data_IF_603344539301
#
_entry.id   IF_603344539301
#
_cell.length_a   1.000
_cell.length_b   1.000
_cell.length_c   1.000
_cell.angle_alpha   90.00
_cell.angle_beta   90.00
_cell.angle_gamma   90.00
#
_symmetry.space_group_name_H-M   'P 1'
#
loop_
_entity.id
_entity.type
_entity.pdbx_description
1 polymer ?
#
# COMPACT_ATOMS: atom_id res chain seq x y z
N UNK A 1 -49.87 74.07 -30.22
CA UNK A 1 -49.34 72.16 -29.42
C UNK A 1 -48.35 72.31 -29.24
N UNK A 2 -47.26 72.21 -28.43
CA UNK A 2 -45.92 72.08 -28.15
C UNK A 2 -46.08 70.70 -27.31
N UNK A 3 -45.36 69.38 -27.93
CA UNK A 3 -45.47 68.18 -27.39
C UNK A 3 -44.51 68.10 -26.40
N UNK A 4 -44.96 67.51 -25.11
CA UNK A 4 -44.52 66.95 -24.39
C UNK A 4 -43.39 65.89 -24.26
N UNK A 5 -42.23 65.74 -24.31
CA UNK A 5 -41.87 64.37 -24.32
C UNK A 5 -41.84 64.13 -22.99
N UNK A 6 -42.15 62.41 -22.82
CA UNK A 6 -42.01 61.56 -21.80
C UNK A 6 -40.57 61.11 -21.77
N UNK A 7 -39.85 61.31 -20.18
CA UNK A 7 -38.44 60.33 -20.12
C UNK A 7 -38.95 59.25 -19.35
N UNK A 8 -38.70 58.31 -20.14
CA UNK A 8 -38.81 56.72 -19.44
C UNK A 8 -37.61 56.55 -18.84
N UNK A 9 -37.73 56.62 -17.60
CA UNK A 9 -36.63 55.93 -16.87
C UNK A 9 -36.23 54.03 -16.83
N UNK A 10 -35.07 54.06 -17.35
CA UNK A 10 -34.68 52.41 -16.95
C UNK A 10 -34.68 52.58 -15.64
N UNK A 11 -34.81 50.80 -15.15
CA UNK A 11 -34.39 50.39 -14.08
C UNK A 11 -33.43 49.62 -14.29
N UNK A 12 -32.39 49.75 -13.38
CA UNK A 12 -31.14 49.05 -13.15
C UNK A 12 -31.54 47.73 -13.27
N UNK A 13 -30.65 46.54 -13.36
CA UNK A 13 -30.74 45.46 -13.38
C UNK A 13 -30.37 44.75 -11.91
N UNK A 14 -31.34 44.23 -11.24
CA UNK A 14 -31.27 43.83 -10.13
C UNK A 14 -29.61 42.53 -10.37
N UNK A 15 -28.86 42.79 -9.53
CA UNK A 15 -27.54 41.90 -9.19
C UNK A 15 -28.46 40.85 -8.31
N UNK A 16 -28.63 39.07 -9.33
CA UNK A 16 -28.48 38.02 -8.54
C UNK A 16 -27.47 37.75 -7.95
N UNK A 17 -27.45 38.13 -6.45
CA UNK A 17 -26.19 37.42 -5.90
C UNK A 17 -26.94 35.64 -6.29
N UNK A 18 -25.99 34.96 -6.26
CA UNK A 18 -25.97 33.51 -6.18
C UNK A 18 -25.30 33.13 -4.71
N UNK A 19 -25.95 32.91 -4.10
CA UNK A 19 -25.43 31.92 -2.89
C UNK A 19 -24.97 30.65 -3.25
N UNK A 20 -23.31 30.93 -3.05
CA UNK A 20 -22.55 29.64 -3.32
C UNK A 20 -22.69 29.43 -1.88
N UNK A 21 -23.67 28.41 -1.92
CA UNK A 21 -23.33 27.30 -0.84
C UNK A 21 -21.82 26.45 -0.89
N UNK A 22 -21.26 27.01 0.31
CA UNK A 22 -19.92 26.21 0.67
C UNK A 22 -19.97 24.95 0.75
N UNK A 23 -19.45 24.42 -0.45
CA UNK A 23 -19.13 22.93 -0.61
C UNK A 23 -18.39 22.22 0.29
N UNK A 24 -18.81 21.43 1.44
CA UNK A 24 -18.63 21.16 2.44
C UNK A 24 -17.82 20.35 2.10
N UNK A 25 -16.20 19.82 1.56
CA UNK A 25 -15.75 18.78 1.29
C UNK A 25 -15.62 18.22 2.65
N UNK A 26 -16.17 17.33 2.37
CA UNK A 26 -16.43 16.10 4.01
C UNK A 26 -14.85 15.44 3.39
N UNK A 27 -13.62 16.35 4.28
CA UNK A 27 -12.60 15.17 4.73
C UNK A 27 -12.48 13.99 4.86
N UNK A 28 -12.70 12.80 4.11
CA UNK A 28 -12.94 11.75 5.16
C UNK A 28 -11.66 11.30 6.18
N UNK A 29 -12.44 10.93 7.21
CA UNK A 29 -11.81 11.11 8.60
C UNK A 29 -11.04 9.57 8.14
N UNK A 30 -9.58 9.83 9.15
CA UNK A 30 -8.88 8.53 8.46
C UNK A 30 -9.08 7.55 9.62
N UNK A 31 -9.31 6.36 9.55
CA UNK A 31 -9.90 5.12 9.58
C UNK A 31 -9.18 4.30 10.35
N UNK A 32 -8.82 3.91 11.33
CA UNK A 32 -7.87 3.15 11.63
C UNK A 32 -8.89 1.60 11.66
N UNK A 33 -8.26 0.69 10.69
CA UNK A 33 -8.96 -0.70 11.23
C UNK A 33 -8.11 -1.69 12.26
N UNK A 34 -8.95 -2.30 12.85
CA UNK A 34 -8.61 -3.64 13.57
C UNK A 34 -8.64 -4.55 12.86
N UNK A 35 -9.34 -4.93 11.82
CA UNK A 35 -8.96 -6.08 11.25
C UNK A 35 -9.14 -6.16 9.32
N UNK A 36 -8.52 -7.45 9.13
CA UNK A 36 -8.04 -7.15 7.26
C UNK A 36 -9.40 -6.72 6.65
N UNK A 37 -10.81 -7.18 6.86
CA UNK A 37 -12.13 -6.91 6.38
C UNK A 37 -12.43 -5.18 6.30
N UNK A 38 -12.24 -4.84 7.62
CA UNK A 38 -12.44 -3.38 7.52
C UNK A 38 -11.50 -2.51 6.90
N UNK A 39 -10.55 -3.16 6.52
CA UNK A 39 -9.37 -2.38 5.80
C UNK A 39 -9.51 -2.44 4.17
N UNK A 40 -9.85 -4.05 3.92
CA UNK A 40 -10.39 -3.95 2.59
C UNK A 40 -11.61 -3.23 2.23
N UNK A 41 -12.18 -3.26 2.88
CA UNK A 41 -14.10 -2.07 2.93
C UNK A 41 -13.36 -0.69 2.50
N UNK A 42 -12.16 -0.13 3.35
CA UNK A 42 -11.58 1.16 3.28
C UNK A 42 -11.06 1.01 1.71
N UNK A 43 -10.38 0.26 1.32
CA UNK A 43 -9.66 -0.19 -0.45
C UNK A 43 -10.47 -0.26 -1.10
N UNK A 44 -11.49 -0.66 -1.24
CA UNK A 44 -12.45 -0.72 -2.26
C UNK A 44 -13.10 0.31 -2.03
N UNK A 45 -12.96 1.10 -1.26
CA UNK A 45 -13.68 2.34 -1.69
C UNK A 45 -12.69 3.87 -1.72
N UNK A 46 -11.22 3.53 -2.03
CA UNK A 46 -9.90 4.67 -1.67
C UNK A 46 -10.25 5.16 -0.52
N UNK A 47 -10.85 4.61 0.66
CA UNK A 47 -10.83 6.03 1.67
C UNK A 47 -9.94 5.56 3.01
N UNK A 48 -9.36 6.71 3.35
CA UNK A 48 -8.21 6.68 3.85
C UNK A 48 -8.21 5.65 5.29
N UNK A 49 -7.17 5.26 5.16
CA UNK A 49 -7.05 4.50 7.11
C UNK A 49 -5.89 3.79 7.29
N UNK A 50 -5.61 2.99 8.09
CA UNK A 50 -4.77 2.68 7.39
C UNK A 50 -5.07 1.24 8.77
N UNK A 51 -3.80 -0.22 8.46
CA UNK A 51 -3.92 -1.54 8.99
C UNK A 51 -2.28 -1.82 9.58
N UNK A 52 -2.36 -2.58 10.65
CA UNK A 52 -1.21 -3.68 10.78
C UNK A 52 -1.52 -5.17 11.02
N UNK A 53 -0.60 -6.05 10.03
CA UNK A 53 -0.84 -6.92 9.79
C UNK A 53 0.05 -7.92 10.75
N UNK A 54 -0.32 -8.88 11.02
CA UNK A 54 0.90 -9.87 11.47
C UNK A 54 0.67 -10.86 10.83
N UNK A 55 1.52 -11.58 10.43
CA UNK A 55 1.28 -12.72 9.68
C UNK A 55 2.16 -13.76 9.48
N UNK A 56 2.26 -14.82 9.29
CA UNK A 56 3.33 -16.26 9.01
C UNK A 56 3.11 -17.15 8.44
N UNK A 57 3.67 -17.52 7.52
CA UNK A 57 3.94 -18.66 6.58
C UNK A 57 5.24 -18.98 6.08
N UNK A 58 5.01 -19.85 5.07
CA UNK A 58 6.51 -20.19 4.09
C UNK A 58 7.19 -18.98 3.42
N UNK A 59 7.92 -18.95 3.35
CA UNK A 59 8.93 -18.34 2.30
C UNK A 59 8.62 -18.48 1.17
N UNK A 60 8.08 -17.35 0.24
CA UNK A 60 7.91 -17.49 -1.21
C UNK A 60 8.81 -18.47 -2.14
N UNK A 61 10.19 -18.49 -1.94
CA UNK A 61 11.57 -19.13 -2.88
C UNK A 61 11.85 -20.05 -2.02
N UNK A 62 11.42 -20.50 -0.87
CA UNK A 62 11.87 -21.65 -0.17
C UNK A 62 10.91 -22.37 0.83
N UNK A 63 10.01 -23.15 0.97
CA UNK A 63 8.61 -24.14 1.95
C UNK A 63 9.39 -24.13 3.17
N UNK A 64 11.00 -24.27 3.22
CA UNK A 64 11.66 -24.97 4.37
C UNK A 64 11.26 -23.71 5.45
N UNK A 65 11.41 -22.41 4.93
CA UNK A 65 11.87 -21.24 5.22
C UNK A 65 10.33 -21.19 6.09
N UNK A 66 10.17 -20.48 7.16
CA UNK A 66 8.95 -19.74 7.69
C UNK A 66 9.37 -18.01 7.82
N UNK A 67 8.58 -17.40 7.31
CA UNK A 67 8.66 -16.06 7.52
C UNK A 67 7.30 -15.64 8.60
N UNK A 68 7.84 -14.76 9.48
CA UNK A 68 6.87 -14.14 10.29
C UNK A 68 7.50 -12.32 10.29
N UNK A 69 5.98 -11.84 9.88
CA UNK A 69 6.25 -10.36 9.15
C UNK A 69 4.92 -9.37 10.28
N UNK A 70 5.34 -8.46 10.75
CA UNK A 70 4.83 -7.51 11.12
C UNK A 70 4.47 -6.31 9.79
N UNK A 71 3.76 -6.38 9.15
CA UNK A 71 3.20 -5.16 8.14
C UNK A 71 2.69 -3.80 8.02
N UNK A 72 2.69 -2.39 8.07
CA UNK A 72 2.07 -1.72 8.33
C UNK A 72 1.34 -1.26 6.64
N UNK A 73 0.29 -1.09 6.98
CA UNK A 73 -0.51 -0.84 5.27
C UNK A 73 -1.45 0.74 6.01
N UNK A 74 -1.02 1.32 4.37
CA UNK A 74 -1.39 2.65 4.68
C UNK A 74 -2.89 3.23 3.32
N UNK A 75 -3.52 3.50 3.29
CA UNK A 75 -4.68 4.03 2.18
C UNK A 75 -4.49 5.52 2.58
N UNK A 76 -3.78 6.41 1.37
CA UNK A 76 -4.21 7.89 1.44
C UNK A 76 -5.04 8.24 0.95
N UNK A 77 -5.72 7.76 -0.20
CA UNK A 77 -6.81 8.17 -0.53
C UNK A 77 -6.76 8.28 -1.99
N UNK A 78 -7.38 9.60 -2.38
CA UNK A 78 -7.30 9.19 -4.13
C UNK A 78 -5.91 10.42 -4.49
N UNK A 79 -5.32 9.80 -5.26
CA UNK A 79 -4.84 10.63 -5.98
C UNK A 79 -5.00 12.14 -6.85
N UNK A 80 -4.77 13.15 -7.58
CA UNK A 80 -4.92 13.70 -8.53
C UNK A 80 -5.62 13.29 -9.88
N UNK A 81 -4.84 12.05 -10.01
CA UNK A 81 -4.99 11.63 -11.61
C UNK A 81 -6.44 10.36 -11.21
N UNK A 82 -7.04 10.51 -10.01
CA UNK A 82 -8.34 9.74 -9.24
C UNK A 82 -7.93 8.57 -8.86
N UNK A 83 -6.37 7.53 -9.15
CA UNK A 83 -6.04 6.77 -8.55
C UNK A 83 -5.83 6.23 -7.16
N UNK A 84 -6.25 5.13 -6.54
CA UNK A 84 -6.13 5.32 -4.98
C UNK A 84 -4.33 4.89 -4.93
N UNK A 85 -3.77 5.40 -3.56
CA UNK A 85 -3.33 5.89 -3.15
C UNK A 85 -2.85 4.88 -2.11
N UNK A 86 -1.66 3.68 -2.02
CA UNK A 86 -1.54 2.76 -1.11
C UNK A 86 -0.07 2.51 -0.75
N UNK A 87 0.43 2.46 0.88
CA UNK A 87 1.54 2.11 0.88
C UNK A 87 1.43 1.23 2.17
N UNK A 88 2.48 0.46 1.62
CA UNK A 88 2.51 -1.15 2.77
C UNK A 88 4.39 -0.72 3.06
N UNK A 89 4.60 -1.31 3.95
CA UNK A 89 5.94 -0.78 4.75
C UNK A 89 6.20 -2.29 5.49
N UNK A 90 7.37 -3.18 5.66
CA UNK A 90 7.43 -4.70 6.43
C UNK A 90 7.75 -3.56 7.68
N UNK A 91 7.71 -3.42 9.30
CA UNK A 91 7.97 -3.05 10.30
C UNK A 91 8.92 -3.85 10.73
N UNK A 92 8.88 -5.42 10.48
CA UNK A 92 9.83 -6.36 11.20
C UNK A 92 9.61 -7.77 10.76
N UNK A 93 11.16 -8.20 9.93
CA UNK A 93 10.69 -9.56 10.02
C UNK A 93 11.76 -10.68 10.83
N UNK A 94 10.90 -12.08 10.66
CA UNK A 94 11.76 -12.86 11.28
C UNK A 94 11.72 -14.24 10.45
N UNK A 95 12.79 -14.34 9.62
CA UNK A 95 13.13 -15.61 9.21
C UNK A 95 13.12 -16.77 10.32
N UNK A 96 12.72 -18.04 10.12
CA UNK A 96 12.68 -19.23 10.73
C UNK A 96 12.57 -20.49 10.27
N UNK A 97 13.43 -21.42 10.61
CA UNK A 97 13.50 -22.86 9.76
C UNK A 97 13.33 -23.95 11.29
N UNK A 98 12.17 -25.12 11.31
CA UNK A 98 11.96 -25.91 12.02
C UNK A 98 13.25 -26.86 12.48
N UNK A 99 13.62 -27.75 13.27
CA UNK A 99 14.13 -28.34 13.87
C UNK A 99 14.80 -29.36 12.65
N UNK A 100 13.33 -30.17 12.37
CA UNK A 100 13.16 -30.82 11.39
C UNK A 100 13.83 -30.39 10.23
N UNK A 101 13.38 -29.44 9.29
CA UNK A 101 14.21 -29.06 8.58
C UNK A 101 15.73 -28.95 8.48
N UNK A 102 15.63 -28.21 9.74
CA UNK A 102 17.53 -27.86 9.99
C UNK A 102 18.19 -29.46 9.71
N UNK A 103 18.06 -30.14 10.78
CA UNK A 103 18.20 -31.50 10.48
C UNK A 103 17.95 -32.27 9.42
N UNK A 104 17.55 -32.43 8.17
CA UNK A 104 17.48 -32.72 7.37
C UNK A 104 18.37 -31.96 5.77
N UNK A 105 18.94 -30.45 6.08
CA UNK A 105 19.56 -29.47 5.64
C UNK A 105 20.91 -30.31 6.05
N UNK A 106 21.59 -30.32 7.38
CA UNK A 106 22.59 -30.89 7.56
C UNK A 106 22.72 -32.43 7.43
N UNK A 107 21.95 -33.42 7.65
CA UNK A 107 21.95 -34.57 7.00
C UNK A 107 22.51 -34.90 5.59
N UNK A 108 21.94 -33.59 4.20
CA UNK A 108 21.98 -33.97 3.31
C UNK A 108 23.11 -33.04 2.94
N UNK A 109 24.29 -32.59 3.99
CA UNK A 109 25.13 -32.45 3.89
C UNK A 109 25.54 -31.02 3.17
N UNK A 110 24.32 -30.24 3.03
CA UNK A 110 24.70 -28.92 2.38
C UNK A 110 25.23 -27.70 3.12
N UNK A 111 24.98 -27.76 4.62
CA UNK A 111 25.44 -27.04 5.28
C UNK A 111 25.49 -27.41 6.55
N UNK A 112 26.25 -26.67 7.63
CA UNK A 112 26.51 -27.34 9.22
C UNK A 112 25.56 -26.52 9.51
N UNK A 113 24.76 -26.82 11.18
CA UNK A 113 23.80 -26.25 11.67
C UNK A 113 24.08 -24.37 11.88
N UNK A 114 25.53 -24.83 12.20
CA UNK A 114 26.20 -22.87 12.95
C UNK A 114 26.12 -22.11 11.39
N UNK A 115 26.16 -22.72 10.24
CA UNK A 115 25.83 -21.73 8.81
C UNK A 115 24.55 -20.86 8.79
N UNK A 116 23.39 -22.62 9.13
CA UNK A 116 21.94 -22.07 8.90
C UNK A 116 21.93 -20.95 9.83
N UNK A 117 22.48 -21.40 10.57
CA UNK A 117 22.42 -20.22 11.86
C UNK A 117 22.56 -18.84 11.88
N UNK A 118 23.86 -18.46 11.17
CA UNK A 118 24.48 -17.62 10.69
C UNK A 118 23.62 -17.24 9.34
N UNK A 119 23.22 -17.98 8.54
CA UNK A 119 22.42 -17.26 7.05
C UNK A 119 21.35 -16.81 7.96
N UNK A 120 20.46 -17.46 8.91
CA UNK A 120 19.14 -17.11 9.18
C UNK A 120 19.54 -15.21 9.80
N UNK A 121 20.47 -15.55 10.74
CA UNK A 121 20.76 -13.89 11.17
C UNK A 121 21.26 -12.71 10.34
N UNK A 122 22.14 -13.42 9.45
CA UNK A 122 21.77 -12.31 7.95
C UNK A 122 21.23 -11.72 7.38
N UNK A 123 20.15 -12.96 7.68
CA UNK A 123 18.67 -12.50 6.80
C UNK A 123 18.10 -11.70 7.68
N UNK A 124 18.06 -12.03 9.15
CA UNK A 124 17.30 -11.13 9.98
C UNK A 124 17.59 -9.96 9.68
N UNK A 125 18.79 -9.66 10.11
CA UNK A 125 19.29 -8.04 9.95
C UNK A 125 19.16 -7.35 9.22
N UNK A 126 19.27 -7.94 8.24
CA UNK A 126 19.64 -7.45 6.47
C UNK A 126 17.73 -6.98 6.25
N UNK A 127 16.83 -7.53 6.23
CA UNK A 127 15.21 -7.52 6.23
C UNK A 127 14.94 -6.28 7.27
N UNK A 128 15.32 -6.65 8.29
CA UNK A 128 14.82 -5.23 9.19
C UNK A 128 15.93 -4.03 8.64
N UNK A 129 17.10 -3.98 8.55
CA UNK A 129 17.65 -2.39 7.76
C UNK A 129 17.02 -1.95 6.48
N UNK A 130 16.80 -2.93 5.74
CA UNK A 130 16.00 -2.57 4.74
C UNK A 130 14.78 -1.54 4.74
N UNK A 131 14.06 -1.53 5.80
CA UNK A 131 13.08 -1.19 5.89
C UNK A 131 12.42 -0.72 4.76
N UNK A 132 11.74 -1.99 4.07
CA UNK A 132 10.90 -2.25 2.65
C UNK A 132 9.48 -1.53 3.02
N UNK A 133 9.42 -0.21 2.02
CA UNK A 133 8.20 1.10 1.84
C UNK A 133 8.29 0.58 0.43
N UNK A 134 7.11 0.27 0.39
CA UNK A 134 6.54 0.42 -1.33
C UNK A 134 5.04 1.43 -1.39
N UNK A 135 5.06 2.24 -2.58
CA UNK A 135 3.71 2.86 -2.26
C UNK A 135 3.50 2.95 -3.97
N UNK A 136 1.77 2.07 -3.78
CA UNK A 136 1.78 1.67 -4.97
C UNK A 136 0.29 2.45 -5.12
N UNK A 137 0.53 2.67 -6.57
CA UNK A 137 -1.15 3.43 -7.41
C UNK A 137 -2.05 2.41 -8.01
N UNK A 138 -3.39 2.55 -7.99
CA UNK A 138 -4.39 1.17 -8.52
C UNK A 138 -5.41 2.01 -8.01
N UNK A 139 -6.21 0.83 -9.10
CA UNK A 139 -8.00 0.86 -8.55
C UNK A 139 -8.36 0.36 -6.83
N UNK A 140 -9.11 1.13 -6.35
CA UNK A 140 -9.73 0.57 -5.16
C UNK A 140 -9.85 -1.10 -5.01
N UNK A 141 -10.23 -1.41 -5.85
CA UNK A 141 -10.90 -2.99 -6.29
C UNK A 141 -10.03 -4.25 -6.10
N UNK A 142 -8.69 -3.42 -6.94
CA UNK A 142 -7.95 -4.43 -7.14
C UNK A 142 -6.98 -4.22 -5.95
N UNK A 143 -6.85 -3.37 -5.55
CA UNK A 143 -5.97 -3.26 -3.83
C UNK A 143 -6.57 -3.99 -3.14
N UNK A 144 -8.07 -4.01 -2.94
CA UNK A 144 -8.77 -5.40 -2.01
C UNK A 144 -8.13 -6.46 -2.57
N UNK A 145 -8.31 -6.67 -3.51
CA UNK A 145 -7.65 -8.26 -4.20
C UNK A 145 -6.41 -8.35 -3.38
N UNK A 146 -5.02 -7.72 -3.81
CA UNK A 146 -4.03 -7.52 -3.47
C UNK A 146 -3.99 -8.20 -1.82
N UNK A 147 -4.44 -7.39 -1.21
CA UNK A 147 -4.50 -7.51 0.40
C UNK A 147 -5.15 -8.79 0.76
N UNK A 148 -6.15 -9.10 0.51
CA UNK A 148 -6.32 -10.68 0.83
C UNK A 148 -5.49 -11.77 0.01
N UNK A 149 -4.89 -11.78 -1.17
CA UNK A 149 -4.56 -12.66 -1.82
C UNK A 149 -2.48 -12.73 -0.87
N UNK A 150 -2.08 -11.23 -0.50
CA UNK A 150 -1.18 -11.37 0.59
C UNK A 150 -1.61 -12.10 1.80
N UNK A 151 -2.92 -11.75 2.58
CA UNK A 151 -3.27 -12.61 3.75
C UNK A 151 -3.19 -14.10 3.58
N UNK A 152 -3.56 -14.29 2.49
CA UNK A 152 -3.68 -15.86 2.02
C UNK A 152 -2.69 -16.14 1.45
N UNK A 153 -1.27 -16.16 1.08
CA UNK A 153 -0.32 -16.05 0.50
C UNK A 153 -0.33 -16.30 -1.36
N UNK A 154 -1.07 -16.03 -1.55
CA UNK A 154 -1.44 -15.99 -3.19
C UNK A 154 -1.39 -14.97 -3.43
N UNK A 155 -0.22 -14.04 -3.84
CA UNK A 155 -0.23 -13.21 -4.73
C UNK A 155 0.99 -13.33 -6.18
N UNK A 156 0.35 -12.89 -6.96
CA UNK A 156 1.76 -13.38 -8.45
C UNK A 156 2.13 -11.73 -8.17
N UNK A 157 3.87 -11.68 -8.41
CA UNK A 157 4.17 -10.29 -8.03
C UNK A 157 5.10 -10.26 -9.76
N UNK A 158 5.54 -9.30 -10.44
CA UNK A 158 6.55 -9.10 -11.02
C UNK A 158 7.33 -7.78 -10.80
N UNK A 159 8.54 -7.84 -10.84
CA UNK A 159 8.95 -6.46 -10.54
C UNK A 159 10.29 -6.23 -11.70
N UNK A 160 10.65 -4.94 -11.78
CA UNK A 160 11.59 -4.73 -12.69
C UNK A 160 12.27 -3.62 -11.80
N UNK A 161 13.75 -4.46 -11.44
CA UNK A 161 14.81 -3.46 -10.92
C UNK A 161 15.78 -2.54 -11.99
N UNK A 162 15.59 -1.06 -11.29
CA UNK A 162 16.30 -0.04 -12.38
C UNK A 162 18.25 -0.43 -11.73
N UNK A 163 18.81 -1.14 -11.94
CA UNK A 163 19.88 -0.77 -11.35
C UNK A 163 20.84 0.35 -11.28
N UNK A 164 20.28 1.29 -11.22
CA UNK A 164 20.75 3.52 -11.67
C UNK A 164 20.26 4.26 -10.92
N UNK A 165 18.74 3.24 -10.12
CA UNK A 165 18.46 3.94 -9.01
C UNK A 165 18.20 2.91 -7.63
N UNK A 166 18.06 3.04 -6.30
CA UNK A 166 17.67 2.70 -5.47
C UNK A 166 16.00 2.70 -5.38
N UNK A 167 15.40 2.27 -6.50
CA UNK A 167 13.94 2.24 -6.94
C UNK A 167 13.73 1.05 -7.14
N UNK A 168 12.81 0.06 -7.14
CA UNK A 168 12.41 -1.28 -7.68
C UNK A 168 10.74 -1.16 -7.81
N UNK A 169 10.46 -1.08 -9.10
CA UNK A 169 8.88 -0.85 -9.61
C UNK A 169 8.67 -2.52 -10.18
N UNK A 170 7.58 -2.83 -8.82
CA UNK A 170 7.04 -3.74 -9.16
C UNK A 170 5.41 -3.86 -9.20
N UNK A 171 5.14 -4.70 -10.46
CA UNK A 171 3.49 -5.11 -10.74
C UNK A 171 2.95 -6.15 -9.58
N UNK A 172 2.37 -5.92 -8.39
CA UNK A 172 1.72 -6.81 -7.82
C UNK A 172 0.12 -7.89 -8.02
N UNK A 173 -0.60 -6.79 -9.17
CA UNK A 173 -1.15 -7.29 -9.80
C UNK A 173 -1.66 -6.57 -10.67
N UNK A 174 -2.10 -7.18 -12.10
CA UNK A 174 -1.96 -6.62 -13.51
C UNK A 174 -2.73 -5.11 -13.06
N UNK A 175 -2.99 -4.51 -12.50
CA UNK A 175 -3.51 -2.78 -12.10
C UNK A 175 -2.93 -2.42 -11.27
N UNK A 176 -2.07 -2.92 -10.28
CA UNK A 176 -1.31 -2.15 -9.59
C UNK A 176 0.31 -1.95 -9.75
N UNK A 177 0.69 -0.96 -9.60
CA UNK A 177 1.73 -0.40 -9.64
C UNK A 177 2.44 0.29 -8.52
N UNK A 178 3.42 -0.42 -7.93
CA UNK A 178 4.30 0.09 -6.98
C UNK A 178 5.66 0.00 -7.19
N UNK A 179 6.09 1.30 -6.63
CA UNK A 179 7.43 1.57 -6.40
C UNK A 179 8.16 1.44 -4.77
N UNK A 180 9.21 0.72 -5.10
CA UNK A 180 9.91 0.36 -3.41
C UNK A 180 11.11 1.00 -3.49
N UNK A 181 11.34 1.63 -2.45
CA UNK A 181 12.77 2.29 -2.52
C UNK A 181 13.25 1.64 -1.41
N UNK A 182 14.35 1.12 -1.69
CA UNK A 182 15.06 0.42 -0.80
C UNK A 182 16.05 1.45 -0.66
N UNK A 183 16.21 1.86 1.09
CA UNK A 183 17.01 2.78 1.40
C UNK A 183 18.76 1.84 1.14
N UNK A 184 19.20 0.63 1.02
CA UNK A 184 20.01 -0.46 1.25
C UNK A 184 20.16 -0.51 0.00
N UNK A 185 20.81 0.12 -0.88
CA UNK A 185 21.86 -0.31 -1.47
C UNK A 185 23.10 0.47 -1.91
#
# INVERSE_FOLDING_TARGET
>A
EVAEKQVVKEKEPELIKTETKPIKVVVPEFTKCTTINCFTELAKNCQKGDFTLYTSGPFLFDSTLTVQSIIYYKINGKNSDGLCEFTYQILNSLFSISDENKAEIVANGTLTEEEINEQLKIMNESINEAKLISNCTGVGTDFATLIMNMANWNTSSSCKINLGSNQSTCILEPNITCISNNEAL
#
